data_IF_450158222236
#
_entry.id   IF_450158222236
#
_cell.length_a   1.000
_cell.length_b   1.000
_cell.length_c   1.000
_cell.angle_alpha   90.00
_cell.angle_beta   90.00
_cell.angle_gamma   90.00
#
_symmetry.space_group_name_H-M   'P 1'
#
loop_
_entity.id
_entity.type
_entity.pdbx_description
1 polymer ?
#
# COMPACT_ATOMS: atom_id res chain seq x y z
N UNK A 1 -8.42 -13.91 -1.06
CA UNK A 1 -7.77 -13.49 0.11
C UNK A 1 -8.04 -12.17 0.36
N UNK A 2 -8.05 -11.18 -0.30
CA UNK A 2 -8.65 -9.54 -0.30
C UNK A 2 -10.30 -9.74 0.65
N UNK A 3 -10.97 -11.08 0.33
CA UNK A 3 -12.60 -11.11 0.93
C UNK A 3 -12.43 -11.23 2.96
N UNK A 4 -10.99 -11.44 3.36
CA UNK A 4 -10.62 -11.39 4.78
C UNK A 4 -11.07 -10.15 5.42
N UNK A 5 -11.57 -9.87 6.75
CA UNK A 5 -11.76 -8.45 6.85
C UNK A 5 -10.31 -7.91 7.98
N UNK A 6 -9.57 -8.03 6.91
CA UNK A 6 -7.63 -7.42 6.61
C UNK A 6 -7.51 -6.35 5.83
N UNK A 7 -6.97 -5.25 6.72
CA UNK A 7 -6.26 -3.98 6.35
C UNK A 7 -4.43 -4.09 6.27
N UNK A 8 -4.12 -4.14 5.53
CA UNK A 8 -2.39 -4.17 5.27
C UNK A 8 -2.35 -2.36 5.18
N UNK A 9 -1.00 -2.32 6.41
CA UNK A 9 -0.74 -0.99 6.43
C UNK A 9 0.90 -1.24 6.64
N UNK A 10 1.72 -0.62 5.15
CA UNK A 10 3.18 -1.28 5.38
C UNK A 10 4.22 -0.61 5.50
N UNK A 11 4.51 -0.12 6.64
CA UNK A 11 5.50 1.03 7.16
C UNK A 11 6.59 0.41 6.47
N UNK A 12 7.83 1.21 5.78
CA UNK A 12 8.82 0.85 4.77
C UNK A 12 9.59 1.93 5.37
N UNK A 13 11.31 1.32 5.58
CA UNK A 13 12.63 2.06 5.79
C UNK A 13 13.21 1.44 4.47
N UNK A 14 13.65 0.83 4.64
CA UNK A 14 14.64 0.07 3.63
C UNK A 14 14.82 -1.03 2.40
N UNK A 15 15.34 -1.61 1.44
CA UNK A 15 14.98 -1.98 0.53
C UNK A 15 14.44 -3.32 0.70
N UNK A 16 14.72 -4.19 1.66
CA UNK A 16 14.02 -5.33 2.19
C UNK A 16 12.38 -5.32 1.96
N UNK A 17 11.81 -3.98 2.65
CA UNK A 17 10.50 -3.61 3.09
C UNK A 17 9.97 -3.38 1.26
N UNK A 18 11.06 -3.09 0.42
CA UNK A 18 10.27 -3.15 -1.00
C UNK A 18 10.20 -4.48 -1.69
N UNK A 19 10.85 -5.42 -1.25
CA UNK A 19 10.98 -6.54 -1.59
C UNK A 19 9.84 -7.85 -1.09
N UNK A 20 9.44 -7.22 0.39
CA UNK A 20 8.14 -7.46 1.05
C UNK A 20 6.95 -7.24 -0.01
N UNK A 21 7.04 -5.59 -0.16
CA UNK A 21 5.67 -4.99 -1.24
C UNK A 21 5.64 -5.66 -2.46
N UNK A 22 6.80 -5.93 -2.87
CA UNK A 22 6.75 -6.70 -4.18
C UNK A 22 6.12 -7.87 -4.22
N UNK A 23 6.60 -8.78 -3.41
CA UNK A 23 6.04 -10.10 -3.04
C UNK A 23 4.82 -10.12 -2.78
N UNK A 24 4.16 -9.38 -2.26
CA UNK A 24 2.38 -9.27 -1.81
C UNK A 24 2.07 -8.76 -2.93
N UNK A 25 2.42 -7.72 -3.51
CA UNK A 25 1.62 -7.33 -5.05
C UNK A 25 1.70 -8.46 -6.04
N UNK A 26 2.79 -9.15 -5.96
CA UNK A 26 2.97 -10.97 -6.67
C UNK A 26 2.00 -11.90 -6.52
N UNK A 27 2.00 -11.83 -5.36
CA UNK A 27 0.84 -12.79 -4.95
C UNK A 27 -0.61 -12.16 -5.20
N UNK A 28 -0.95 -10.99 -5.59
CA UNK A 28 -2.43 -10.52 -5.92
C UNK A 28 -2.84 -10.09 -4.62
N UNK A 29 -2.03 -9.57 -3.58
CA UNK A 29 -2.60 -8.29 -2.42
C UNK A 29 -2.69 -7.28 -2.68
N UNK A 30 -3.85 -6.74 -2.51
CA UNK A 30 -4.41 -5.50 -3.23
C UNK A 30 -4.83 -4.34 -2.23
N UNK A 31 -5.24 -3.23 -2.12
CA UNK A 31 -5.57 -1.89 -1.42
C UNK A 31 -4.30 -2.02 -0.04
N UNK A 32 -3.07 -2.14 -0.21
CA UNK A 32 -2.09 -1.73 0.50
C UNK A 32 -2.17 -0.58 0.62
N UNK A 33 -1.79 0.31 2.22
CA UNK A 33 -1.22 1.32 2.47
C UNK A 33 0.03 1.46 2.87
N UNK A 34 1.01 2.37 2.33
CA UNK A 34 2.13 2.41 2.65
C UNK A 34 2.90 3.89 2.92
N UNK A 35 3.74 3.76 3.44
CA UNK A 35 4.38 5.11 4.24
C UNK A 35 5.75 4.99 5.25
N UNK A 36 5.93 5.88 5.65
CA UNK A 36 5.57 7.23 6.03
C UNK A 36 5.55 8.25 4.61
N UNK A 37 6.58 7.74 3.91
CA UNK A 37 6.97 8.61 2.40
C UNK A 37 7.05 7.59 1.67
N UNK A 38 6.74 7.96 -0.01
CA UNK A 38 6.71 7.48 -1.17
C UNK A 38 8.57 6.89 -1.00
N UNK A 39 8.80 5.68 -1.47
CA UNK A 39 10.21 5.98 -2.20
C UNK A 39 10.35 6.65 -3.22
N UNK A 40 12.02 7.22 -3.11
CA UNK A 40 12.56 8.16 -4.07
C UNK A 40 12.16 7.81 -5.53
N UNK A 41 12.42 6.52 -5.86
CA UNK A 41 12.11 5.53 -6.97
C UNK A 41 10.41 5.73 -7.88
N UNK A 42 9.94 5.73 -6.84
CA UNK A 42 8.58 6.04 -7.25
C UNK A 42 8.13 6.96 -7.62
N UNK A 43 8.16 6.96 -9.12
CA UNK A 43 7.82 8.20 -9.87
C UNK A 43 6.02 8.39 -9.92
N UNK A 44 5.92 9.56 -9.98
CA UNK A 44 4.44 9.67 -9.80
C UNK A 44 3.20 8.66 -11.05
N UNK A 45 3.70 8.41 -12.18
CA UNK A 45 3.56 7.42 -13.25
C UNK A 45 2.99 6.05 -12.99
N UNK A 46 4.42 5.57 -12.02
CA UNK A 46 4.47 4.16 -11.44
C UNK A 46 3.35 3.98 -10.18
N UNK A 47 3.17 5.32 -9.61
CA UNK A 47 2.02 5.20 -8.33
C UNK A 47 0.91 5.17 -9.12
N UNK A 48 0.93 6.07 -9.89
CA UNK A 48 -0.69 5.90 -10.71
C UNK A 48 -0.68 4.53 -11.20
N UNK A 49 -0.28 3.85 -11.82
CA UNK A 49 -0.15 2.50 -12.47
C UNK A 49 -0.66 1.51 -11.29
N UNK A 50 0.74 1.46 -10.42
CA UNK A 50 0.40 0.97 -8.92
C UNK A 50 -0.92 1.27 -8.27
N UNK A 51 -1.57 1.98 -8.46
CA UNK A 51 -3.14 2.27 -7.70
C UNK A 51 -4.11 1.89 -8.45
N UNK A 52 -4.04 2.14 -9.73
CA UNK A 52 -4.96 1.73 -10.50
C UNK A 52 -5.32 0.15 -10.72
N UNK A 53 -3.94 -1.16 -10.83
CA UNK A 53 -4.41 -1.80 -10.30
C UNK A 53 -3.92 -2.70 -9.80
N UNK A 54 -3.47 -2.11 -8.07
CA UNK A 54 -3.36 -2.64 -6.99
C UNK A 54 -3.86 -2.26 -5.78
N UNK A 55 -4.32 -0.71 -6.28
CA UNK A 55 -5.31 0.29 -4.91
C UNK A 55 -3.94 0.51 -4.52
N UNK A 56 -2.64 0.56 -4.24
CA UNK A 56 -1.29 0.93 -3.56
C UNK A 56 -1.94 2.46 -3.42
N UNK A 57 -1.58 3.01 -2.11
CA UNK A 57 -2.01 4.00 -1.78
C UNK A 57 -0.98 4.38 -1.03
N UNK A 58 -0.80 6.15 -0.34
CA UNK A 58 0.23 6.46 0.77
C UNK A 58 -0.89 6.71 1.81
N UNK A 59 -0.06 6.65 3.14
CA UNK A 59 -0.95 6.88 4.52
C UNK A 59 -1.46 8.47 4.16
N UNK A 60 -2.73 8.72 5.08
CA UNK A 60 -2.78 10.33 4.99
C UNK A 60 -3.10 10.78 6.26
N UNK A 61 -4.37 11.45 7.13
CA UNK A 61 -4.09 11.37 7.91
C UNK A 61 -4.57 10.24 8.90
N UNK A 62 -4.10 10.22 10.28
CA UNK A 62 -4.69 9.03 11.03
C UNK A 62 -6.44 8.67 10.75
N UNK A 63 -7.11 9.82 11.32
CA UNK A 63 -8.50 9.76 10.95
C UNK A 63 -9.17 9.21 9.92
N UNK A 64 -8.65 9.82 8.79
CA UNK A 64 -9.38 9.18 7.24
C UNK A 64 -8.71 8.06 7.20
N UNK A 65 -7.51 7.48 7.44
CA UNK A 65 -6.99 5.99 7.05
C UNK A 65 -7.73 5.14 8.22
N UNK A 66 -7.62 5.27 9.39
CA UNK A 66 -8.79 4.42 10.27
C UNK A 66 -9.80 4.49 9.69
N UNK A 67 -10.81 5.07 9.48
CA UNK A 67 -11.98 5.31 8.62
C UNK A 67 -12.12 4.58 7.82
N UNK A 68 -10.95 4.76 6.67
CA UNK A 68 -11.46 4.07 5.16
C UNK A 68 -11.32 2.47 5.59
N UNK A 69 -9.99 1.92 6.46
CA UNK A 69 -9.07 0.96 6.98
C UNK A 69 -10.33 -0.04 7.77
N UNK A 70 -11.08 0.39 8.19
CA UNK A 70 -12.49 -0.70 9.14
C UNK A 70 -13.79 -0.58 8.84
N UNK A 71 -13.83 -0.07 7.26
CA UNK A 71 -15.30 -0.10 6.44
C UNK A 71 -15.29 -1.03 5.36
N UNK A 72 -13.65 -1.47 5.43
CA UNK A 72 -13.51 -2.48 4.58
C UNK A 72 -13.50 -3.72 4.71
#
# INVERSE_FOLDING_TARGET
MNDLPLSLVLSWFEQKAIVILLTLLSLGVKNIVTGPTAPGFFTPDLLAVLNEKFGLRSVTTVEEDMKQLLSA
#
